data_IF_128543506611
#
_entry.id   IF_128543506611
#
_cell.length_a   1.000
_cell.length_b   1.000
_cell.length_c   1.000
_cell.angle_alpha   90.00
_cell.angle_beta   90.00
_cell.angle_gamma   90.00
#
_symmetry.space_group_name_H-M   'P 1'
#
loop_
_entity.id
_entity.type
_entity.pdbx_description
1 polymer ?
#
# COMPACT_ATOMS: atom_id res chain seq x y z
N UNK A 1 -37.59 2.65 -4.48
CA UNK A 1 -36.81 3.50 -3.53
C UNK A 1 -35.49 3.34 -3.63
N UNK A 2 -34.86 4.09 -4.13
CA UNK A 2 -33.52 4.48 -4.67
C UNK A 2 -32.66 4.56 -3.07
N UNK A 3 -32.17 3.54 -2.75
CA UNK A 3 -31.50 3.33 -1.51
C UNK A 3 -29.42 3.02 -2.10
N UNK A 4 -29.05 3.78 -3.20
CA UNK A 4 -28.08 4.23 -3.28
C UNK A 4 -27.63 5.30 -2.87
N UNK A 5 -27.23 5.81 -1.10
CA UNK A 5 -26.94 6.75 -0.12
C UNK A 5 -26.22 5.94 1.01
N UNK A 6 -25.16 5.33 0.94
CA UNK A 6 -24.20 5.36 2.01
C UNK A 6 -22.67 4.90 1.58
N UNK A 7 -22.52 5.49 0.34
CA UNK A 7 -20.85 5.28 0.06
C UNK A 7 -20.03 5.41 0.58
N UNK A 8 -19.67 6.59 1.50
CA UNK A 8 -18.63 6.89 2.58
C UNK A 8 -19.46 7.65 3.89
N UNK A 9 -20.55 7.58 4.32
CA UNK A 9 -21.12 7.71 5.49
C UNK A 9 -20.48 7.17 7.06
N UNK A 10 -19.34 8.35 7.43
CA UNK A 10 -18.84 9.04 8.33
C UNK A 10 -18.24 7.97 9.54
N UNK A 11 -18.49 7.00 9.41
CA UNK A 11 -17.83 6.15 10.91
C UNK A 11 -16.10 6.17 11.12
N UNK A 12 -15.61 6.29 9.78
CA UNK A 12 -13.92 6.37 9.76
C UNK A 12 -13.23 7.48 10.58
N UNK A 13 -13.98 8.41 10.94
CA UNK A 13 -13.28 9.52 11.40
C UNK A 13 -13.11 9.99 12.79
N UNK A 14 -13.83 8.74 13.54
CA UNK A 14 -13.63 8.41 15.12
C UNK A 14 -12.36 8.49 15.68
N UNK A 15 -11.22 7.97 14.97
CA UNK A 15 -9.97 7.27 14.88
C UNK A 15 -8.89 8.46 15.16
N UNK A 16 -9.38 9.93 14.80
CA UNK A 16 -8.32 11.52 14.69
C UNK A 16 -8.03 11.67 16.36
N UNK A 17 -8.61 11.02 16.78
CA UNK A 17 -8.35 11.43 18.26
C UNK A 17 -6.98 10.80 19.18
N UNK A 18 -6.30 9.74 18.48
CA UNK A 18 -5.17 9.28 18.69
C UNK A 18 -3.92 10.03 18.90
N UNK A 19 -3.30 11.27 19.66
CA UNK A 19 -2.53 11.93 21.03
C UNK A 19 -1.47 11.06 20.14
N UNK A 20 -0.25 11.69 19.92
CA UNK A 20 0.92 11.98 20.23
C UNK A 20 1.19 10.06 19.83
N UNK A 21 1.69 9.02 18.91
CA UNK A 21 2.42 8.06 18.56
C UNK A 21 3.41 7.66 19.54
N UNK A 22 3.62 6.57 20.33
CA UNK A 22 4.18 5.44 20.90
C UNK A 22 5.38 4.99 19.61
N UNK A 23 6.56 4.91 20.07
CA UNK A 23 7.51 4.19 19.29
C UNK A 23 7.33 3.37 18.51
N UNK A 24 5.84 2.59 18.94
CA UNK A 24 5.40 1.59 18.99
C UNK A 24 4.47 1.60 16.67
N UNK A 25 4.18 3.06 17.43
CA UNK A 25 3.05 3.18 16.28
C UNK A 25 4.32 4.13 15.05
N UNK A 26 5.17 4.21 14.91
CA UNK A 26 6.27 4.23 14.00
C UNK A 26 5.90 2.98 13.21
N UNK A 27 5.72 1.61 13.82
CA UNK A 27 6.10 -0.02 13.05
C UNK A 27 4.41 0.34 11.86
N UNK A 28 3.40 1.12 12.16
CA UNK A 28 2.40 0.87 11.15
C UNK A 28 2.19 2.28 10.39
N UNK A 29 2.61 2.09 9.07
CA UNK A 29 2.14 3.04 8.23
C UNK A 29 1.17 3.09 7.19
N UNK A 30 0.43 2.03 7.22
CA UNK A 30 -0.57 1.87 6.19
C UNK A 30 -2.03 1.03 6.95
N UNK A 31 -1.81 1.19 8.43
CA UNK A 31 -3.25 0.70 9.07
C UNK A 31 -4.63 1.51 8.50
N UNK A 32 -4.61 2.80 8.59
CA UNK A 32 -6.06 3.26 8.24
C UNK A 32 -6.70 2.48 6.78
N UNK A 33 -5.73 3.01 5.95
CA UNK A 33 -5.87 2.48 4.62
C UNK A 33 -5.83 1.06 4.10
N UNK A 34 -5.41 0.42 4.68
CA UNK A 34 -5.71 -1.42 4.82
C UNK A 34 -6.99 -1.68 5.57
N UNK A 35 -7.33 -1.09 6.90
CA UNK A 35 -8.77 -1.38 6.90
C UNK A 35 -10.29 -0.83 5.85
N UNK A 36 -9.82 0.45 5.78
CA UNK A 36 -10.33 0.82 4.39
C UNK A 36 -10.86 -0.21 3.23
N UNK A 37 -9.53 -0.50 2.56
CA UNK A 37 -8.94 -1.75 1.72
C UNK A 37 -9.80 -3.33 1.88
N UNK A 38 -10.03 -3.60 3.32
CA UNK A 38 -10.29 -4.90 3.57
C UNK A 38 -11.56 -4.69 3.68
N UNK A 39 -12.25 -3.66 3.94
CA UNK A 39 -13.67 -3.21 3.79
C UNK A 39 -14.39 -3.74 2.25
N UNK A 40 -13.25 -2.75 1.66
CA UNK A 40 -13.46 -2.49 0.43
C UNK A 40 -13.63 -3.89 -0.67
N UNK A 41 -13.15 -4.74 0.25
CA UNK A 41 -13.09 -6.40 -0.46
C UNK A 41 -13.89 -7.18 0.09
N UNK A 42 -14.62 -6.67 0.92
CA UNK A 42 -15.75 -7.75 1.85
C UNK A 42 -15.83 -8.22 2.77
N UNK A 43 -14.60 -7.86 3.60
CA UNK A 43 -13.42 -8.11 5.14
C UNK A 43 -14.78 -7.55 5.97
N UNK A 44 -14.45 -7.53 7.43
CA UNK A 44 -15.35 -7.15 8.47
C UNK A 44 -14.53 -5.23 8.65
N UNK A 45 -15.94 -4.49 8.67
CA UNK A 45 -15.16 -2.96 9.15
C UNK A 45 -14.12 -2.93 10.38
N UNK A 46 -14.10 -3.48 10.89
CA UNK A 46 -13.01 -3.78 12.27
C UNK A 46 -12.69 -5.03 11.88
N UNK A 47 -11.42 -5.59 11.10
CA UNK A 47 -10.48 -6.09 11.18
C UNK A 47 -9.81 -6.57 11.91
N UNK A 48 -8.67 -8.02 11.98
CA UNK A 48 -8.27 -8.48 13.12
C UNK A 48 -7.11 -7.62 13.36
N UNK A 49 -6.32 -6.96 14.07
CA UNK A 49 -4.74 -6.01 14.13
C UNK A 49 -3.85 -6.84 13.84
N UNK A 50 -3.85 -8.63 13.88
CA UNK A 50 -2.92 -9.09 13.29
C UNK A 50 -2.95 -9.50 11.91
N UNK A 51 -4.35 -9.48 11.12
CA UNK A 51 -4.47 -9.18 10.03
C UNK A 51 -4.30 -7.84 9.22
N UNK A 52 -4.32 -7.35 9.59
CA UNK A 52 -3.57 -5.77 9.51
C UNK A 52 -2.00 -5.98 9.51
N UNK A 53 -1.49 -6.34 10.62
CA UNK A 53 0.39 -6.54 10.76
C UNK A 53 0.32 -7.40 9.54
N UNK A 54 -0.18 -8.18 9.54
CA UNK A 54 0.35 -9.37 8.57
C UNK A 54 0.10 -8.84 6.84
N UNK A 55 -0.56 -8.19 6.45
CA UNK A 55 -0.83 -7.72 5.29
C UNK A 55 -0.13 -6.20 5.15
N UNK A 56 0.28 -5.76 6.29
CA UNK A 56 0.96 -4.81 6.12
C UNK A 56 2.31 -5.16 5.72
N UNK A 57 2.88 -5.84 6.11
CA UNK A 57 4.41 -6.98 6.36
C UNK A 57 4.00 -7.58 4.56
N UNK A 58 3.33 -7.87 4.48
CA UNK A 58 3.07 -8.77 2.65
C UNK A 58 3.00 -7.21 1.96
N UNK A 59 2.42 -6.05 2.05
CA UNK A 59 2.23 -4.94 1.26
C UNK A 59 4.34 -4.70 1.06
N UNK A 60 4.49 -4.29 2.06
CA UNK A 60 6.12 -3.49 1.88
C UNK A 60 6.56 -4.68 1.31
N UNK A 61 6.64 -5.96 1.64
CA UNK A 61 7.54 -6.75 0.76
C UNK A 61 7.09 -6.76 -0.51
N UNK A 62 6.33 -6.96 -0.85
CA UNK A 62 5.94 -6.88 -2.47
C UNK A 62 6.32 -5.28 -3.12
N UNK A 63 5.93 -4.16 -2.30
CA UNK A 63 7.07 -3.22 -3.02
C UNK A 63 8.08 -3.34 -3.04
N UNK A 64 8.92 -3.62 -2.30
CA UNK A 64 10.14 -3.94 -1.96
C UNK A 64 10.93 -4.66 -3.14
N UNK A 65 10.23 -5.52 -3.39
CA UNK A 65 10.75 -6.80 -4.65
C UNK A 65 10.39 -5.98 -5.76
N UNK A 66 8.84 -5.33 -6.16
CA UNK A 66 8.49 -4.76 -7.45
C UNK A 66 9.39 -3.38 -7.54
N UNK A 67 10.29 -2.52 -6.29
CA UNK A 67 11.42 -2.09 -7.06
C UNK A 67 12.61 -2.31 -7.25
N UNK A 68 12.59 -3.71 -6.87
CA UNK A 68 14.22 -4.60 -7.44
C UNK A 68 14.22 -4.85 -8.85
N UNK A 69 12.91 -5.55 -8.78
CA UNK A 69 12.81 -5.88 -10.21
C UNK A 69 12.43 -4.49 -11.29
N UNK A 70 12.16 -3.94 -10.73
CA UNK A 70 11.92 -2.45 -12.04
C UNK A 70 13.45 -2.09 -11.65
N UNK A 71 14.34 -1.58 -10.85
CA UNK A 71 15.79 -1.62 -11.33
C UNK A 71 16.72 -2.13 -11.96
N UNK A 72 16.29 -3.07 -12.03
CA UNK A 72 16.90 -4.36 -12.45
C UNK A 72 16.52 -4.42 -13.94
N UNK A 73 15.11 -4.20 -14.34
CA UNK A 73 14.62 -3.94 -15.65
C UNK A 73 15.31 -2.59 -15.81
N UNK A 74 15.70 -1.51 -15.53
CA UNK A 74 16.29 -0.34 -15.71
C UNK A 74 17.61 -0.48 -15.81
N UNK A 75 18.18 -1.26 -15.83
CA UNK A 75 19.96 -1.25 -15.73
C UNK A 75 19.88 -2.00 -16.89
N UNK A 76 19.42 -3.68 -16.90
CA UNK A 76 19.32 -4.14 -18.28
C UNK A 76 19.11 -2.86 -19.72
N UNK A 77 17.97 -2.01 -19.33
CA UNK A 77 17.54 -1.56 -20.67
C UNK A 77 18.47 0.20 -20.97
N UNK A 78 19.46 0.78 -19.66
CA UNK A 78 20.26 1.35 -19.71
C UNK A 78 21.33 0.68 -20.61
N UNK A 79 21.97 -0.06 -20.19
CA UNK A 79 22.69 -1.36 -21.29
C UNK A 79 22.40 -0.89 -22.95
N UNK A 80 21.00 -1.31 -22.96
CA UNK A 80 20.55 -1.78 -24.20
C UNK A 80 20.69 -0.22 -25.38
N UNK A 81 19.97 0.65 -24.58
CA UNK A 81 20.01 1.87 -25.16
C UNK A 81 21.85 2.74 -25.35
N UNK A 82 22.61 2.44 -24.57
CA UNK A 82 24.35 2.25 -25.40
C UNK A 82 24.75 1.62 -26.03
N UNK A 83 23.84 0.53 -26.27
CA UNK A 83 24.22 -0.58 -27.58
C UNK A 83 23.85 -0.27 -28.74
N UNK A 84 22.80 1.05 -28.62
CA UNK A 84 22.30 1.25 -30.13
C UNK A 84 22.79 1.79 -30.59
N UNK A 85 23.72 3.47 -29.82
CA UNK A 85 24.52 4.62 -30.01
C UNK A 85 25.82 3.70 -30.48
N UNK A 86 25.96 2.29 -30.14
CA UNK A 86 27.59 2.11 -30.85
C UNK A 86 27.08 1.43 -32.36
N UNK A 87 25.96 1.23 -32.66
CA UNK A 87 25.84 0.31 -34.03
C UNK A 87 25.13 1.21 -34.79
N UNK A 88 25.19 3.15 -34.91
CA UNK A 88 24.86 4.12 -35.79
C UNK A 88 25.94 5.25 -35.87
N UNK A 89 27.16 5.15 -35.46
CA UNK A 89 27.90 5.47 -35.62
C UNK A 89 29.23 4.19 -36.27
#
# INVERSE_FOLDING_TARGET
MDEDDDLFGSDLDDDDKREKGSPEDKKFFFRKELRSMLYGFGDDKVPYDKTLETLEGIVLDYIKELCERAMNTTKQNIGVINGINKIVL
#
